data_IF_902557251183
#
_entry.id   IF_902557251183
#
_cell.length_a   1.000
_cell.length_b   1.000
_cell.length_c   1.000
_cell.angle_alpha   90.00
_cell.angle_beta   90.00
_cell.angle_gamma   90.00
#
_symmetry.space_group_name_H-M   'P 1'
#
loop_
_entity.id
_entity.type
_entity.pdbx_description
1 polymer ?
#
# COMPACT_ATOMS: atom_id res chain seq x y z
N UNK A 1 14.41 -19.34 14.83
CA UNK A 1 13.21 -19.47 13.62
C UNK A 1 13.97 -18.74 12.30
N UNK A 2 13.60 -19.04 11.13
CA UNK A 2 14.13 -18.26 10.09
C UNK A 2 13.65 -16.50 10.07
N UNK A 3 13.96 -15.06 9.79
CA UNK A 3 13.10 -14.10 9.47
C UNK A 3 12.03 -14.37 8.89
N UNK A 4 11.00 -13.93 9.22
CA UNK A 4 9.40 -13.18 8.19
C UNK A 4 10.04 -12.46 7.24
N UNK A 5 9.85 -12.69 5.62
CA UNK A 5 10.15 -12.08 4.59
C UNK A 5 8.66 -10.80 4.64
N UNK A 6 8.97 -9.80 4.39
CA UNK A 6 8.05 -9.12 4.07
C UNK A 6 8.15 -8.28 2.93
N UNK A 7 7.17 -8.15 2.07
CA UNK A 7 7.16 -7.71 0.81
C UNK A 7 6.16 -6.06 1.05
N UNK A 8 6.59 -5.10 0.47
CA UNK A 8 5.98 -3.78 0.54
C UNK A 8 6.48 -3.82 -0.88
N UNK A 9 4.87 -3.73 -0.97
CA UNK A 9 4.50 -3.04 -3.10
C UNK A 9 4.28 -1.56 -2.84
N UNK A 10 5.16 -0.76 -4.04
CA UNK A 10 5.14 0.56 -3.79
C UNK A 10 4.43 0.85 -5.49
N UNK A 11 4.36 2.21 -5.48
CA UNK A 11 4.35 3.12 -6.73
C UNK A 11 5.93 3.76 -6.52
N UNK A 12 5.84 4.70 -6.95
CA UNK A 12 7.47 5.59 -7.44
C UNK A 12 7.26 7.20 -6.04
N UNK A 13 6.18 7.41 -5.51
CA UNK A 13 6.12 8.43 -4.49
C UNK A 13 5.70 7.88 -3.33
N UNK A 14 5.78 6.63 -2.42
CA UNK A 14 4.74 6.31 -1.34
C UNK A 14 5.22 6.17 -0.16
N UNK A 15 3.88 6.23 0.86
CA UNK A 15 4.11 6.16 2.14
C UNK A 15 4.83 4.78 2.60
N UNK A 16 4.87 3.98 1.55
CA UNK A 16 5.02 2.36 1.82
C UNK A 16 6.67 2.54 2.25
N UNK A 17 7.35 3.72 1.74
CA UNK A 17 8.90 3.66 2.54
C UNK A 17 8.95 4.31 3.59
N UNK A 18 8.15 4.81 3.99
CA UNK A 18 7.67 5.40 5.73
C UNK A 18 8.04 4.11 6.84
N UNK A 19 6.74 3.32 5.96
CA UNK A 19 6.24 1.86 6.75
C UNK A 19 7.69 0.70 6.76
N UNK A 20 8.63 0.63 5.45
CA UNK A 20 9.94 0.01 5.30
C UNK A 20 11.22 0.40 6.31
N UNK A 21 11.04 1.65 6.55
CA UNK A 21 12.37 2.08 7.54
C UNK A 21 11.64 1.64 9.17
N UNK A 22 10.59 1.80 9.49
CA UNK A 22 9.66 1.26 10.72
C UNK A 22 9.91 -0.50 10.81
N UNK A 23 9.17 -0.98 9.64
CA UNK A 23 9.66 -2.63 10.02
C UNK A 23 11.35 -2.51 9.85
N UNK A 24 12.52 -2.12 9.52
CA UNK A 24 13.66 -2.49 9.72
C UNK A 24 13.87 -1.81 11.18
N UNK A 25 13.44 -1.06 11.63
CA UNK A 25 13.68 -0.39 13.19
C UNK A 25 13.61 -1.44 13.88
N UNK A 26 12.21 -2.24 13.70
CA UNK A 26 12.17 -3.00 14.24
C UNK A 26 12.92 -4.82 14.15
N UNK A 27 13.58 -5.13 13.47
CA UNK A 27 14.65 -5.44 13.57
C UNK A 27 14.82 -7.46 13.26
N UNK A 28 13.37 -7.50 12.96
CA UNK A 28 13.09 -8.55 13.14
C UNK A 28 12.50 -9.17 11.60
N UNK A 29 12.48 -8.73 10.37
CA UNK A 29 11.96 -9.25 9.46
C UNK A 29 13.01 -8.25 7.92
N UNK A 30 13.05 -9.82 7.13
CA UNK A 30 13.66 -9.28 5.99
C UNK A 30 12.76 -8.23 4.93
N UNK A 31 13.27 -7.15 4.48
CA UNK A 31 12.29 -6.95 3.41
C UNK A 31 12.81 -6.33 1.72
N UNK A 32 11.63 -6.68 1.15
CA UNK A 32 11.80 -6.59 -0.15
C UNK A 32 10.75 -5.67 -0.30
N UNK A 33 10.96 -4.51 -1.43
CA UNK A 33 10.24 -3.61 -2.39
C UNK A 33 9.86 -4.48 -3.64
N UNK A 34 8.73 -4.05 -3.83
CA UNK A 34 7.99 -4.49 -5.55
C UNK A 34 7.58 -3.01 -5.84
N UNK A 35 8.31 -2.30 -7.31
CA UNK A 35 8.15 -1.52 -7.93
C UNK A 35 7.69 -1.85 -9.30
N UNK A 36 7.31 -0.88 -10.24
CA UNK A 36 7.06 -0.75 -11.30
C UNK A 36 8.45 -0.09 -12.19
N UNK A 37 8.68 0.72 -10.99
CA UNK A 37 9.91 1.74 -11.74
C UNK A 37 11.29 1.03 -11.15
N UNK A 38 12.43 2.25 -11.90
CA UNK A 38 13.42 1.75 -11.52
C UNK A 38 13.74 1.58 -9.50
N UNK A 39 14.66 0.77 -10.03
CA UNK A 39 15.05 0.95 -8.32
C UNK A 39 15.95 2.65 -7.41
N UNK A 40 15.66 2.54 -6.23
CA UNK A 40 15.75 4.14 -6.13
C UNK A 40 16.93 4.07 -5.81
N UNK A 41 18.10 4.84 -5.80
CA UNK A 41 19.15 5.34 -5.46
C UNK A 41 19.62 5.32 -4.20
N UNK A 42 18.97 5.60 -2.99
CA UNK A 42 19.15 5.63 -1.96
C UNK A 42 18.04 4.19 -0.80
N UNK A 43 18.82 3.03 -1.00
CA UNK A 43 18.03 1.99 -0.61
C UNK A 43 18.38 1.65 0.75
N UNK A 44 17.37 1.79 2.00
CA UNK A 44 18.42 1.55 3.18
C UNK A 44 18.61 -0.16 3.09
N UNK A 45 20.11 -0.47 4.09
CA UNK A 45 21.09 -1.25 3.85
C UNK A 45 20.19 -2.92 4.55
N UNK A 46 20.19 -3.74 3.41
CA UNK A 46 19.45 -4.83 3.67
C UNK A 46 18.25 -5.16 2.98
N UNK A 47 17.35 -3.75 2.30
CA UNK A 47 16.33 -4.34 1.91
C UNK A 47 16.19 -4.61 0.15
N UNK A 48 15.84 -5.83 -0.14
CA UNK A 48 16.03 -6.12 -1.88
C UNK A 48 14.86 -5.00 -2.63
N UNK A 49 15.24 -5.09 -3.57
CA UNK A 49 14.43 -4.34 -4.91
C UNK A 49 14.12 -5.57 -5.83
N UNK A 50 12.76 -5.65 -6.18
CA UNK A 50 12.45 -6.36 -7.08
C UNK A 50 11.75 -5.35 -8.19
N UNK A 51 11.97 -5.35 -9.33
CA UNK A 51 11.08 -4.83 -10.20
C UNK A 51 10.07 -5.58 -10.73
N UNK A 52 9.09 -4.99 -10.83
CA UNK A 52 7.44 -6.03 -11.51
C UNK A 52 7.15 -5.63 -12.55
N UNK A 53 6.47 -6.30 -13.25
CA UNK A 53 5.75 -5.93 -14.76
C UNK A 53 4.40 -6.54 -14.19
N UNK A 54 3.42 -5.76 -14.01
CA UNK A 54 1.47 -6.70 -13.80
C UNK A 54 1.42 -7.20 -14.96
N UNK A 55 2.10 -7.35 -16.21
CA UNK A 55 1.50 -7.38 -17.68
C UNK A 55 2.09 -9.00 -17.16
N UNK A 56 2.79 -9.27 -17.10
CA UNK A 56 3.52 -10.79 -16.84
C UNK A 56 3.67 -11.04 -15.25
N UNK A 57 2.40 -12.28 -15.54
CA UNK A 57 2.27 -12.80 -14.40
C UNK A 57 2.91 -13.77 -13.85
N UNK A 58 4.22 -14.50 -14.89
CA UNK A 58 4.86 -15.35 -14.05
C UNK A 58 6.16 -14.35 -13.36
N UNK A 59 6.94 -12.96 -13.78
CA UNK A 59 7.26 -11.99 -13.49
C UNK A 59 7.08 -11.83 -11.92
N UNK A 60 5.41 -11.77 -11.63
CA UNK A 60 4.82 -11.27 -10.68
C UNK A 60 4.63 -12.42 -9.64
N UNK A 61 4.78 -13.61 -9.97
CA UNK A 61 4.57 -14.66 -8.79
C UNK A 61 5.71 -15.18 -8.75
N UNK A 62 7.17 -14.97 -9.33
CA UNK A 62 8.60 -15.23 -9.38
C UNK A 62 8.89 -13.74 -8.13
N UNK A 63 8.67 -12.35 -8.09
CA UNK A 63 9.18 -11.36 -7.28
C UNK A 63 8.09 -11.61 -6.37
N UNK A 64 7.49 -12.21 -5.94
CA UNK A 64 6.64 -12.35 -4.84
C UNK A 64 6.98 -13.98 -3.83
N UNK A 65 7.41 -14.62 -4.59
CA UNK A 65 8.32 -16.00 -4.53
C UNK A 65 8.92 -16.26 -2.95
N UNK A 66 8.84 -16.70 -2.54
CA UNK A 66 9.99 -16.64 -1.02
C UNK A 66 9.08 -15.90 0.10
N UNK A 67 8.46 -15.04 -0.25
CA UNK A 67 7.76 -14.06 0.61
C UNK A 67 6.82 -14.57 1.52
N UNK A 68 7.29 -14.01 2.82
CA UNK A 68 5.42 -14.45 3.87
C UNK A 68 4.46 -13.56 3.92
N UNK A 69 4.52 -12.13 3.83
CA UNK A 69 3.55 -11.37 4.05
C UNK A 69 3.92 -10.57 3.13
N UNK A 70 2.73 -9.66 2.07
CA UNK A 70 2.75 -9.15 1.13
C UNK A 70 2.15 -7.93 1.82
N UNK A 71 2.72 -6.42 2.01
CA UNK A 71 1.90 -5.28 2.19
C UNK A 71 1.71 -4.53 1.08
N UNK A 72 0.69 -3.81 0.45
CA UNK A 72 0.59 -3.06 -0.63
C UNK A 72 -0.32 -1.73 -0.43
N UNK A 73 1.04 -1.14 -1.60
CA UNK A 73 0.45 0.36 -0.92
C UNK A 73 0.16 1.19 -3.04
N UNK A 74 -0.09 0.00 -3.78
CA UNK A 74 -0.69 0.58 -4.77
C UNK A 74 -1.67 1.75 -4.65
N UNK A 75 -1.74 2.69 -5.42
CA UNK A 75 -2.60 3.52 -5.38
C UNK A 75 -2.43 4.06 -7.17
N UNK A 76 -3.89 4.27 -7.97
CA UNK A 76 -4.17 4.86 -9.19
C UNK A 76 -5.20 5.86 -9.10
N UNK A 77 -4.70 6.10 -10.17
CA UNK A 77 -6.30 7.16 -10.79
C UNK A 77 -7.14 6.42 -11.44
N UNK A 78 -7.16 6.15 -11.98
CA UNK A 78 -7.78 4.60 -12.92
C UNK A 78 -8.20 3.75 -12.30
N UNK A 79 -9.56 3.95 -11.99
CA UNK A 79 -10.13 2.55 -11.09
C UNK A 79 -10.64 1.15 -11.38
N UNK A 80 -10.31 0.70 -12.67
CA UNK A 80 -10.48 -0.29 -13.44
C UNK A 80 -8.78 -0.75 -13.19
N UNK A 81 -7.78 0.21 -14.02
CA UNK A 81 -6.65 0.15 -13.90
C UNK A 81 -6.37 -0.52 -12.50
N UNK A 82 -6.47 0.30 -11.39
CA UNK A 82 -6.88 -0.38 -10.09
C UNK A 82 -6.98 -1.34 -9.65
N UNK A 83 -8.03 -1.61 -9.73
CA UNK A 83 -8.94 -3.16 -9.49
C UNK A 83 -7.90 -4.63 -10.58
N UNK A 84 -7.46 -4.37 -11.28
CA UNK A 84 -7.20 -5.12 -11.94
C UNK A 84 -5.96 -5.45 -11.80
N UNK A 85 -4.46 -4.63 -11.75
CA UNK A 85 -3.41 -4.43 -10.99
C UNK A 85 -3.22 -5.39 -9.76
N UNK A 86 -4.72 -4.55 -8.59
CA UNK A 86 -4.93 -5.67 -7.68
C UNK A 86 -4.77 -7.28 -7.55
N UNK A 87 -6.26 -7.50 -8.38
CA UNK A 87 -6.16 -8.72 -8.96
C UNK A 87 -5.33 -9.74 -9.40
N UNK A 88 -4.24 -9.08 -10.16
CA UNK A 88 -3.25 -9.59 -10.58
C UNK A 88 -2.11 -10.12 -9.89
N UNK A 89 -2.03 -9.22 -9.06
CA UNK A 89 -1.21 -8.88 -7.52
C UNK A 89 -1.46 -10.00 -6.21
N UNK A 90 -2.76 -10.61 -6.23
CA UNK A 90 -3.61 -11.25 -5.40
C UNK A 90 -3.30 -12.76 -6.01
N UNK A 91 -3.24 -12.53 -7.23
CA UNK A 91 -3.38 -14.35 -7.62
C UNK A 91 -1.92 -14.20 -7.83
N UNK A 92 -1.28 -13.79 -7.94
CA UNK A 92 0.51 -14.15 -7.70
C UNK A 92 1.05 -14.08 -6.67
N UNK A 93 0.42 -13.71 -5.63
CA UNK A 93 0.72 -14.11 -4.30
C UNK A 93 -0.14 -15.43 -3.68
N UNK A 94 -1.28 -15.87 -4.07
CA UNK A 94 -1.77 -17.12 -3.69
C UNK A 94 -1.00 -17.96 -4.47
N UNK A 95 -0.50 -18.04 -6.03
CA UNK A 95 0.52 -18.85 -6.35
C UNK A 95 1.86 -19.62 -5.91
N UNK A 96 2.56 -18.28 -5.25
CA UNK A 96 3.44 -17.93 -4.78
C UNK A 96 3.07 -19.08 -3.20
N UNK A 97 2.57 -18.85 -2.53
CA UNK A 97 2.26 -19.20 -1.82
C UNK A 97 2.37 -18.32 -0.14
N UNK A 98 2.13 -17.32 -0.54
CA UNK A 98 1.99 -16.13 0.70
C UNK A 98 0.96 -16.34 1.33
N UNK A 99 1.30 -16.32 2.22
CA UNK A 99 0.07 -16.77 3.54
C UNK A 99 -0.41 -15.07 4.18
N UNK A 100 -0.07 -14.27 3.54
CA UNK A 100 -0.72 -13.02 4.45
C UNK A 100 -0.47 -11.70 3.69
N UNK A 101 -1.97 -11.13 3.45
CA UNK A 101 -1.92 -10.21 2.14
C UNK A 101 -2.48 -8.72 2.95
N UNK A 102 -1.81 -7.53 3.39
CA UNK A 102 -2.56 -6.35 3.26
C UNK A 102 -3.24 -5.41 2.25
N UNK A 103 -4.17 -5.45 1.69
CA UNK A 103 -4.61 -4.49 0.20
C UNK A 103 -4.01 -3.16 0.50
N UNK A 104 -4.08 -2.17 -0.43
CA UNK A 104 -4.16 -0.99 -0.41
C UNK A 104 -5.43 -0.36 0.08
N UNK A 105 -5.51 -0.33 1.68
CA UNK A 105 -6.39 0.00 2.37
C UNK A 105 -6.01 1.72 3.08
N UNK A 106 -5.01 2.23 2.90
CA UNK A 106 -4.62 3.15 4.09
C UNK A 106 -5.37 4.67 3.80
N UNK A 107 -6.20 4.22 2.97
CA UNK A 107 -7.27 5.74 2.77
C UNK A 107 -8.50 4.71 2.48
N UNK A 108 -10.32 5.45 2.93
CA UNK A 108 -10.97 4.93 2.21
C UNK A 108 -12.01 6.25 2.25
N UNK A 109 -13.60 5.74 1.70
CA UNK A 109 -14.80 6.84 1.79
C UNK A 109 -14.78 8.37 0.88
N UNK A 110 -13.95 8.02 0.12
CA UNK A 110 -14.45 8.74 -1.36
C UNK A 110 -14.27 7.95 -2.48
N UNK A 111 -15.65 8.81 -3.43
CA UNK A 111 -16.10 8.28 -4.36
C UNK A 111 -14.57 7.22 -5.47
N UNK A 112 -13.44 7.96 -5.22
CA UNK A 112 -12.27 7.21 -6.25
C UNK A 112 -11.71 6.22 -5.40
N UNK A 113 -12.12 6.20 -4.29
CA UNK A 113 -11.46 4.21 -3.71
C UNK A 113 -12.90 3.46 -3.59
N UNK A 114 -14.00 3.70 -4.70
CA UNK A 114 -14.54 2.45 -4.58
C UNK A 114 -14.40 1.58 -5.01
N UNK A 115 -12.84 1.10 -5.89
CA UNK A 115 -12.51 -0.34 -6.28
C UNK A 115 -11.89 -1.11 -5.63
N UNK A 116 -11.71 -0.22 -3.92
CA UNK A 116 -11.31 -0.90 -3.05
C UNK A 116 -12.26 -1.88 -2.44
N UNK A 117 -13.62 -1.87 -2.29
CA UNK A 117 -14.43 -2.45 -2.04
C UNK A 117 -14.93 -4.15 -2.95
N UNK A 118 -14.24 -3.90 -3.87
CA UNK A 118 -14.41 -4.66 -5.70
C UNK A 118 -12.92 -5.54 -5.06
N UNK A 119 -12.15 -5.42 -4.71
CA UNK A 119 -10.78 -5.90 -4.32
C UNK A 119 -11.31 -6.76 -3.45
N UNK A 120 -12.15 -6.14 -2.17
CA UNK A 120 -12.21 -7.13 -0.69
C UNK A 120 -12.97 -8.03 -0.91
N UNK A 121 -13.98 -7.57 -2.00
CA UNK A 121 -15.21 -8.91 -2.26
C UNK A 121 -13.91 -9.62 -3.12
N UNK A 122 -13.38 -9.57 -4.28
CA UNK A 122 -12.60 -10.44 -4.91
C UNK A 122 -11.30 -11.63 -3.63
N UNK A 123 -11.01 -10.63 -2.80
CA UNK A 123 -10.36 -11.04 -1.87
C UNK A 123 -11.14 -12.27 -1.12
N UNK A 124 -12.38 -11.99 -0.63
CA UNK A 124 -13.79 -13.22 0.23
C UNK A 124 -13.69 -14.34 -0.78
N UNK A 125 -13.83 -14.05 -2.69
CA UNK A 125 -14.32 -14.77 -3.36
C UNK A 125 -13.01 -16.05 -3.86
N UNK A 126 -12.05 -15.21 -4.02
CA UNK A 126 -10.51 -16.20 -4.02
C UNK A 126 -10.62 -17.32 -2.85
N UNK A 127 -11.01 -17.09 -1.64
CA UNK A 127 -11.21 -17.54 -0.28
C UNK A 127 -12.50 -18.58 -0.01
N UNK A 128 -13.18 -18.78 -0.95
CA UNK A 128 -14.55 -19.38 -0.89
C UNK A 128 -14.35 -21.22 -0.75
N UNK A 129 -14.88 -21.67 -0.02
CA UNK A 129 -14.15 -22.95 -0.29
C UNK A 129 -12.82 -23.46 0.84
N UNK A 130 -12.18 -22.70 0.22
CA UNK A 130 -10.82 -22.85 1.07
C UNK A 130 -9.53 -21.61 1.25
N UNK A 131 -9.57 -21.22 2.44
CA UNK A 131 -8.89 -20.16 2.73
C UNK A 131 -7.30 -20.22 2.00
N UNK A 132 -7.35 -19.72 0.80
CA UNK A 132 -5.72 -19.74 -0.20
C UNK A 132 -4.85 -18.35 0.78
N UNK A 133 -5.07 -17.24 1.15
CA UNK A 133 -4.74 -16.05 1.87
C UNK A 133 -5.22 -15.68 3.04
N UNK A 134 -4.34 -15.33 3.92
CA UNK A 134 -4.82 -14.41 5.16
C UNK A 134 -4.97 -12.91 4.67
N UNK A 135 -6.02 -12.46 4.81
CA UNK A 135 -6.27 -10.96 4.40
C UNK A 135 -6.53 -10.12 5.71
N UNK A 136 -5.48 -8.85 5.34
CA UNK A 136 -5.84 -7.99 6.94
C UNK A 136 -6.29 -6.82 6.30
N UNK A 137 -7.04 -5.81 6.25
CA UNK A 137 -6.96 -4.50 5.79
C UNK A 137 -6.75 -3.63 7.01
N UNK A 138 -5.84 -2.47 6.33
CA UNK A 138 -5.45 -1.52 7.34
C UNK A 138 -6.39 0.00 6.83
N UNK A 139 -7.53 0.09 8.18
CA UNK A 139 -8.02 1.56 7.81
C UNK A 139 -7.74 2.72 8.72
N UNK A 140 -6.40 3.14 8.51
CA UNK A 140 -5.48 3.78 9.70
C UNK A 140 -6.32 5.78 9.44
N UNK A 141 -7.42 5.95 8.15
CA UNK A 141 -8.19 7.10 7.81
C UNK A 141 -7.37 7.96 6.82
N UNK A 142 -7.33 8.83 6.77
CA UNK A 142 -6.37 10.16 6.09
C UNK A 142 -4.96 10.71 7.02
N UNK A 143 -3.70 10.08 6.47
CA UNK A 143 -2.83 10.78 7.17
C UNK A 143 -2.73 12.29 7.23
N UNK A 144 -2.79 13.06 8.27
CA UNK A 144 -2.09 14.10 8.88
C UNK A 144 -1.17 14.88 7.96
N UNK A 145 -0.40 13.99 7.64
CA UNK A 145 1.10 14.66 7.00
C UNK A 145 0.23 15.12 5.57
N UNK A 146 -0.51 15.11 4.56
CA UNK A 146 -0.99 15.42 3.52
C UNK A 146 -1.47 16.98 4.08
N UNK A 147 -1.72 17.24 5.10
CA UNK A 147 -1.82 18.81 5.43
C UNK A 147 -0.84 19.73 5.46
N UNK A 148 0.02 19.68 5.67
CA UNK A 148 2.00 20.02 5.67
C UNK A 148 1.82 20.54 4.79
N UNK A 149 1.25 20.65 3.23
CA UNK A 149 1.73 21.22 2.13
C UNK A 149 1.92 22.49 2.36
N UNK A 150 2.94 23.29 1.36
CA UNK A 150 3.97 22.90 0.65
C UNK A 150 5.28 22.37 1.45
N UNK A 151 5.32 21.72 2.94
CA UNK A 151 6.11 21.87 3.20
C UNK A 151 6.10 19.82 3.88
N UNK A 152 7.34 19.63 3.10
CA UNK A 152 7.71 17.68 3.74
C UNK A 152 7.89 18.31 5.23
N UNK A 153 6.72 16.91 5.64
CA UNK A 153 6.72 16.42 7.16
C UNK A 153 7.34 15.15 7.59
N UNK A 154 7.39 14.88 6.39
CA UNK A 154 7.84 13.45 6.39
C UNK A 154 8.82 13.13 5.18
N UNK A 155 9.84 11.80 5.43
CA UNK A 155 11.06 11.70 4.57
C UNK A 155 10.66 11.95 3.14
N UNK A 156 10.22 10.33 2.95
CA UNK A 156 9.48 10.17 1.88
C UNK A 156 8.45 10.34 1.03
N UNK A 157 7.29 11.40 1.30
CA UNK A 157 6.24 11.49 1.21
C UNK A 157 6.07 12.70 0.42
N UNK A 158 6.05 12.46 -0.43
CA UNK A 158 5.59 13.48 -1.85
C UNK A 158 4.42 13.90 -1.57
N UNK A 159 4.42 14.79 -1.11
CA UNK A 159 2.99 15.96 -0.77
C UNK A 159 2.07 16.62 -1.70
N UNK A 160 1.24 16.16 -2.03
CA UNK A 160 0.41 17.36 -3.04
C UNK A 160 -0.93 17.78 -2.32
N UNK A 161 -1.31 19.28 -2.50
CA UNK A 161 -2.46 19.74 -1.87
C UNK A 161 -3.87 18.87 -2.57
N UNK A 162 -3.98 17.89 -0.84
CA UNK A 162 -5.18 17.39 -1.09
C UNK A 162 -6.51 17.91 -0.12
N UNK A 163 -7.64 17.97 -0.81
CA UNK A 163 -8.63 19.06 -0.55
C UNK A 163 -8.88 20.35 -0.06
N UNK A 164 -7.89 20.19 0.81
CA UNK A 164 -7.56 21.67 1.95
C UNK A 164 -6.24 22.28 1.24
N UNK A 165 -6.34 23.39 0.98
CA UNK A 165 -4.95 24.27 0.30
C UNK A 165 -5.08 25.69 1.32
N UNK A 166 -4.32 25.16 2.52
CA UNK A 166 -3.81 26.15 4.05
C UNK A 166 -3.28 27.21 3.44
N UNK A 167 -1.96 27.03 2.16
CA UNK A 167 -2.03 28.50 1.75
C UNK A 167 -2.99 29.79 1.28
N UNK A 168 -3.41 29.16 0.34
CA UNK A 168 -4.55 30.10 -0.63
C UNK A 168 -6.04 29.93 0.37
N UNK A 169 -6.21 29.90 1.58
CA UNK A 169 -7.17 29.08 2.10
C UNK A 169 -8.72 28.99 1.45
N UNK A 170 -8.35 27.37 0.61
CA UNK A 170 -9.09 26.92 0.29
C UNK A 170 -9.30 24.95 0.56
N UNK A 171 -10.75 24.89 0.80
CA UNK A 171 -10.64 23.64 0.72
C UNK A 171 -12.02 23.25 -0.29
N UNK A 172 -11.46 21.75 -0.47
CA UNK A 172 -13.22 21.44 -1.84
C UNK A 172 -13.62 20.33 -0.27
N UNK A 173 -15.05 20.62 -0.10
CA UNK A 173 -15.72 19.96 0.89
C UNK A 173 -17.17 19.30 0.07
N UNK A 174 -16.99 17.74 -0.51
CA UNK A 174 -17.85 16.83 -0.73
C UNK A 174 -19.37 17.53 -0.05
N UNK A 175 -20.49 17.86 -1.19
CA UNK A 175 -21.61 18.17 -1.04
C UNK A 175 -22.45 16.98 0.00
N UNK A 176 -22.77 17.03 1.04
CA UNK A 176 -23.14 15.75 1.65
C UNK A 176 -23.05 15.72 2.99
N UNK A 177 -23.71 14.99 4.00
CA UNK A 177 -23.59 14.75 5.08
C UNK A 177 -22.33 15.19 6.06
N UNK A 178 -22.48 15.60 7.46
CA UNK A 178 -21.47 15.73 8.37
C UNK A 178 -20.25 14.38 8.58
N UNK A 179 -20.18 13.32 7.47
CA UNK A 179 -19.21 12.66 7.86
C UNK A 179 -18.17 12.77 8.42
N UNK A 180 -17.79 11.53 9.98
CA UNK A 180 -16.15 12.23 10.63
C UNK A 180 -15.19 11.97 9.91
N UNK A 181 -14.43 12.15 9.77
CA UNK A 181 -13.09 12.05 9.47
C UNK A 181 -11.84 11.83 10.68
N UNK A 182 -11.71 10.31 10.17
CA UNK A 182 -10.13 9.90 11.24
C UNK A 182 -9.15 10.39 10.20
N UNK A 183 -8.91 10.91 11.52
CA UNK A 183 -6.89 11.48 10.80
C UNK A 183 -6.01 10.82 12.07
N UNK A 184 -5.08 9.87 11.28
CA UNK A 184 -3.84 9.84 11.70
C UNK A 184 -2.51 9.55 11.28
N UNK A 185 -1.25 10.27 12.09
CA UNK A 185 -0.06 10.37 11.68
C UNK A 185 0.73 9.72 10.82
N UNK A 186 1.13 9.73 9.62
CA UNK A 186 2.10 8.51 9.39
C UNK A 186 2.74 7.67 9.77
N UNK A 187 3.18 8.30 10.91
CA UNK A 187 4.67 7.96 11.95
C UNK A 187 4.10 6.72 12.46
N UNK A 188 2.58 7.13 12.86
CA UNK A 188 2.03 5.91 13.91
C UNK A 188 1.50 4.76 13.25
N UNK A 189 1.07 4.53 12.01
CA UNK A 189 0.87 3.22 11.07
C UNK A 189 2.09 2.61 11.33
N UNK A 190 2.88 2.35 11.73
CA UNK A 190 4.09 1.15 11.77
C UNK A 190 3.47 0.62 13.31
N UNK A 191 3.24 1.46 14.23
CA UNK A 191 2.75 0.90 15.58
C UNK A 191 1.49 0.03 15.32
N UNK A 192 0.66 -0.24 14.39
CA UNK A 192 -0.58 -1.30 14.23
C UNK A 192 -0.10 -2.11 13.88
#
# INVERSE_FOLDING_TARGET
MAAKKVAVVNDSGSIGREVVDEILARGSYEVVILSCGAQAADLPKGVAWRQVDYNDKSALVDAVKGIDTVLSFLAMFDQNEALELHKKLIDAAIEAGVRRFAPSEWASGVAHYQYKDEVRKYLEEVNLGQQKIESNPFQPGVFTDYFGYSHATIKHLKISCMFADFQNRRAIIPEGDDAPITLTPARDISDS
#
